data_IF_745276639797
#
_entry.id   IF_745276639797
#
_cell.length_a   1.000
_cell.length_b   1.000
_cell.length_c   1.000
_cell.angle_alpha   90.00
_cell.angle_beta   90.00
_cell.angle_gamma   90.00
#
_symmetry.space_group_name_H-M   'P 1'
#
loop_
_entity.id
_entity.type
_entity.pdbx_description
1 polymer ?
#
# COMPACT_ATOMS: atom_id res chain seq x y z
N UNK A 1 60.14 -1.29 -10.25
CA UNK A 1 59.46 -2.49 -11.11
C UNK A 1 58.69 -2.83 -9.89
N UNK A 2 57.78 -2.41 -9.54
CA UNK A 2 57.05 -3.57 -8.16
C UNK A 2 55.62 -4.06 -9.33
N UNK A 3 55.45 -5.36 -9.31
CA UNK A 3 54.98 -6.41 -10.17
C UNK A 3 53.32 -5.70 -10.25
N UNK A 4 52.65 -5.41 -11.35
CA UNK A 4 51.13 -5.69 -11.32
C UNK A 4 50.59 -7.18 -11.28
N UNK A 5 49.68 -7.53 -10.18
CA UNK A 5 49.76 -9.73 -10.42
C UNK A 5 48.54 -9.51 -11.90
N UNK A 6 49.28 -10.89 -11.39
CA UNK A 6 48.63 -11.39 -13.23
C UNK A 6 47.14 -11.33 -13.60
N UNK A 7 46.80 -10.81 -14.47
CA UNK A 7 45.16 -10.87 -14.76
C UNK A 7 44.89 -11.68 -15.30
N UNK A 8 45.30 -13.11 -14.60
CA UNK A 8 44.42 -14.46 -15.00
C UNK A 8 43.56 -15.46 -13.55
N UNK A 9 42.52 -15.13 -13.66
CA UNK A 9 41.28 -15.59 -12.85
C UNK A 9 40.26 -14.33 -12.34
N UNK A 10 40.20 -13.56 -13.32
CA UNK A 10 38.54 -12.84 -12.61
C UNK A 10 37.58 -13.40 -12.56
N UNK A 11 37.06 -14.22 -11.79
CA UNK A 11 35.49 -15.36 -11.29
C UNK A 11 34.89 -15.41 -12.67
N UNK A 12 34.39 -16.29 -13.24
CA UNK A 12 33.15 -15.59 -14.26
C UNK A 12 31.70 -14.71 -13.80
N UNK A 13 31.59 -14.74 -12.64
CA UNK A 13 30.79 -13.98 -11.87
C UNK A 13 30.84 -12.12 -12.04
N UNK A 14 32.39 -11.36 -11.84
CA UNK A 14 33.10 -10.30 -12.25
C UNK A 14 32.41 -10.05 -13.35
N UNK A 15 31.90 -10.62 -14.66
CA UNK A 15 31.97 -10.34 -16.50
C UNK A 15 30.89 -10.29 -16.40
N UNK A 16 29.66 -11.53 -15.57
CA UNK A 16 28.28 -11.21 -15.58
C UNK A 16 27.69 -10.12 -15.02
N UNK A 17 26.82 -9.48 -16.31
CA UNK A 17 26.24 -8.32 -16.23
C UNK A 17 27.34 -7.35 -15.77
N UNK A 18 28.40 -7.09 -16.45
CA UNK A 18 29.68 -6.05 -15.30
C UNK A 18 29.46 -5.83 -14.23
N UNK A 19 29.89 -7.49 -13.40
CA UNK A 19 30.27 -7.06 -12.68
C UNK A 19 29.43 -6.85 -11.20
N UNK A 20 27.89 -6.66 -11.99
CA UNK A 20 26.38 -7.01 -11.13
C UNK A 20 25.95 -8.27 -10.63
N UNK A 21 26.93 -9.33 -11.24
CA UNK A 21 26.62 -10.65 -10.71
C UNK A 21 25.55 -10.78 -11.39
N UNK A 22 24.66 -12.51 -11.03
CA UNK A 22 23.68 -12.68 -11.72
C UNK A 22 22.06 -12.06 -10.99
N UNK A 23 21.25 -11.23 -12.10
CA UNK A 23 20.32 -11.09 -12.20
C UNK A 23 19.04 -11.95 -11.44
N UNK A 24 17.78 -10.97 -10.46
CA UNK A 24 17.25 -12.27 -10.16
C UNK A 24 15.94 -12.24 -11.10
N UNK A 25 15.97 -13.46 -10.76
CA UNK A 25 15.07 -14.13 -12.23
C UNK A 25 13.53 -14.30 -11.21
N UNK A 26 12.66 -13.76 -12.30
CA UNK A 26 10.69 -14.41 -11.57
C UNK A 26 10.63 -15.70 -10.96
N UNK A 27 10.38 -15.86 -9.75
CA UNK A 27 9.95 -16.75 -9.20
C UNK A 27 8.70 -17.44 -9.74
N UNK A 28 9.39 -19.12 -10.03
CA UNK A 28 8.40 -20.21 -10.66
C UNK A 28 7.68 -20.86 -9.57
N UNK A 29 6.74 -22.22 -9.49
CA UNK A 29 5.65 -22.36 -8.77
C UNK A 29 6.07 -23.46 -8.58
N UNK A 30 7.51 -24.00 -8.26
CA UNK A 30 8.10 -25.05 -7.72
C UNK A 30 7.38 -25.09 -5.72
N UNK A 31 7.47 -24.55 -5.13
CA UNK A 31 6.88 -24.80 -3.83
C UNK A 31 5.36 -25.40 -3.77
N UNK A 32 4.61 -25.10 -4.36
CA UNK A 32 3.57 -25.20 -5.25
C UNK A 32 3.47 -26.82 -5.91
N UNK A 33 4.07 -27.40 -7.06
CA UNK A 33 4.80 -28.75 -7.06
C UNK A 33 5.40 -29.50 -5.80
N UNK A 34 6.06 -28.88 -5.41
CA UNK A 34 6.67 -30.10 -4.05
C UNK A 34 5.47 -30.48 -2.73
N UNK A 35 4.43 -29.04 -2.81
CA UNK A 35 3.76 -29.21 -1.51
C UNK A 35 2.38 -30.40 -1.75
N UNK A 36 2.56 -30.33 -3.35
CA UNK A 36 1.50 -31.26 -4.07
C UNK A 36 2.32 -32.95 -4.52
N UNK A 37 3.75 -32.89 -4.07
CA UNK A 37 4.08 -34.29 -4.35
C UNK A 37 4.23 -35.29 -3.26
N UNK A 38 4.51 -33.91 -1.94
CA UNK A 38 4.43 -33.97 -0.17
C UNK A 38 2.79 -35.00 -0.20
N UNK A 39 2.38 -34.04 -0.65
CA UNK A 39 0.62 -34.88 0.08
C UNK A 39 0.26 -35.60 -0.72
N UNK A 40 0.52 -35.84 -1.85
CA UNK A 40 -0.02 -37.41 -2.70
C UNK A 40 0.85 -38.27 -2.18
N UNK A 41 2.18 -38.26 -1.35
CA UNK A 41 3.06 -39.20 -0.97
C UNK A 41 2.42 -39.82 0.30
N UNK A 42 1.98 -38.63 1.20
CA UNK A 42 1.78 -38.64 2.86
C UNK A 42 0.19 -39.72 2.39
N UNK A 43 -0.65 -38.83 1.43
CA UNK A 43 -1.97 -39.26 1.62
C UNK A 43 -1.77 -40.85 0.89
N UNK A 44 -1.03 -41.47 0.27
CA UNK A 44 -0.64 -43.10 -0.49
C UNK A 44 -0.14 -44.03 0.88
N UNK A 45 0.85 -43.55 1.25
CA UNK A 45 1.54 -44.06 2.79
C UNK A 45 0.30 -44.46 3.93
N UNK A 46 -0.87 -43.05 4.31
CA UNK A 46 -1.84 -43.47 5.09
C UNK A 46 -2.60 -44.45 4.55
N UNK A 47 -2.86 -44.40 2.80
CA UNK A 47 -3.80 -45.41 2.19
C UNK A 47 -3.30 -46.88 2.70
N UNK A 48 -2.64 -47.13 2.35
CA UNK A 48 -1.11 -48.34 2.27
C UNK A 48 -1.46 -49.05 4.08
N UNK A 49 -0.92 -47.89 4.65
CA UNK A 49 -0.78 -48.78 6.38
C UNK A 49 -1.95 -48.88 6.60
N UNK A 50 -3.21 -48.22 6.26
CA UNK A 50 -4.80 -48.98 6.71
C UNK A 50 -5.19 -50.00 5.82
N UNK A 51 -4.87 -50.30 4.26
CA UNK A 51 -5.04 -51.56 3.66
C UNK A 51 -4.29 -52.74 3.68
N UNK A 52 -3.14 -52.93 4.55
CA UNK A 52 -2.07 -53.40 5.45
C UNK A 52 -3.35 -54.56 6.34
N UNK A 53 -3.88 -53.26 7.30
CA UNK A 53 -4.54 -54.22 8.40
C UNK A 53 -5.91 -54.37 7.73
N UNK A 54 -6.13 -54.97 6.70
CA UNK A 54 -7.41 -55.40 6.41
C UNK A 54 -8.55 -55.25 6.72
N UNK A 55 -9.25 -53.60 7.02
CA UNK A 55 -9.91 -53.74 7.87
C UNK A 55 -10.90 -52.68 7.09
N UNK A 56 -11.98 -52.70 6.45
CA UNK A 56 -12.75 -52.03 5.59
C UNK A 56 -12.81 -51.30 6.47
N UNK A 57 -13.70 -51.02 7.31
CA UNK A 57 -13.97 -50.26 8.73
C UNK A 57 -12.91 -49.14 9.06
N UNK A 58 -11.13 -49.43 8.75
CA UNK A 58 -10.37 -47.90 8.87
C UNK A 58 -10.76 -47.46 8.08
N UNK A 59 -10.66 -47.79 6.95
CA UNK A 59 -10.62 -46.72 5.68
C UNK A 59 -11.59 -45.67 5.65
N UNK A 60 -13.04 -46.03 6.00
CA UNK A 60 -14.19 -45.31 6.67
C UNK A 60 -13.70 -44.77 7.57
N UNK A 61 -13.51 -44.90 8.52
CA UNK A 61 -12.52 -44.25 9.62
C UNK A 61 -11.81 -43.06 9.10
N UNK A 62 -10.71 -43.01 8.35
CA UNK A 62 -9.64 -42.59 7.81
C UNK A 62 -10.60 -41.48 6.97
N UNK A 63 -11.84 -41.62 6.36
CA UNK A 63 -12.48 -40.85 5.39
C UNK A 63 -13.51 -39.94 6.14
N UNK A 64 -13.97 -40.63 7.08
CA UNK A 64 -14.66 -39.33 7.97
C UNK A 64 -14.01 -38.61 8.58
N UNK A 65 -13.08 -38.90 9.39
CA UNK A 65 -11.65 -38.19 10.26
C UNK A 65 -11.49 -36.83 9.47
N UNK A 66 -11.01 -37.48 7.84
CA UNK A 66 -10.26 -36.58 7.13
C UNK A 66 -11.28 -35.26 6.67
N UNK A 67 -12.66 -35.48 6.08
CA UNK A 67 -13.81 -34.94 6.18
C UNK A 67 -14.14 -34.10 7.54
N UNK A 68 -14.36 -34.71 8.64
CA UNK A 68 -14.18 -33.39 10.13
C UNK A 68 -13.08 -32.72 9.83
N UNK A 69 -11.75 -32.63 9.50
CA UNK A 69 -10.67 -32.06 9.57
C UNK A 69 -10.77 -30.82 8.84
N UNK A 70 -11.24 -31.55 7.19
CA UNK A 70 -11.42 -30.21 6.48
C UNK A 70 -12.59 -29.65 6.46
N UNK A 71 -13.24 -29.76 7.14
CA UNK A 71 -14.49 -28.97 7.40
C UNK A 71 -14.27 -28.08 8.73
N UNK A 72 -13.87 -28.49 9.08
CA UNK A 72 -12.94 -27.57 11.01
C UNK A 72 -12.45 -26.79 10.45
N UNK A 73 -11.58 -27.33 9.80
CA UNK A 73 -10.15 -26.13 9.47
C UNK A 73 -10.92 -25.14 8.51
N UNK A 74 -11.97 -25.32 7.62
CA UNK A 74 -12.64 -23.91 6.79
C UNK A 74 -13.40 -23.01 7.55
N UNK A 75 -13.89 -23.53 8.27
CA UNK A 75 -15.03 -23.46 9.67
C UNK A 75 -14.27 -22.20 9.95
N UNK A 76 -13.34 -23.08 10.33
CA UNK A 76 -12.21 -21.98 11.50
C UNK A 76 -11.50 -20.97 10.97
N UNK A 77 -10.98 -21.30 9.90
CA UNK A 77 -10.63 -20.05 9.08
C UNK A 77 -11.41 -19.06 9.14
N UNK A 78 -12.86 -19.05 8.51
CA UNK A 78 -13.44 -17.95 8.53
C UNK A 78 -13.92 -17.12 9.93
N UNK A 79 -13.76 -17.90 11.06
CA UNK A 79 -14.11 -17.69 12.30
C UNK A 79 -12.76 -16.42 12.37
N UNK A 80 -11.52 -16.89 12.25
CA UNK A 80 -10.37 -16.09 12.51
C UNK A 80 -10.51 -15.08 11.33
N UNK A 81 -11.03 -14.57 10.42
CA UNK A 81 -11.10 -13.75 9.04
C UNK A 81 -12.44 -13.15 9.90
N UNK A 82 -13.41 -13.73 10.55
CA UNK A 82 -14.63 -12.76 11.26
C UNK A 82 -13.66 -11.79 11.77
N UNK A 83 -12.65 -12.13 12.92
CA UNK A 83 -12.02 -11.31 14.23
C UNK A 83 -11.28 -10.26 13.32
N UNK A 84 -10.39 -10.65 12.20
CA UNK A 84 -10.26 -9.61 11.27
C UNK A 84 -11.46 -8.23 10.61
N UNK A 85 -12.54 -8.36 10.53
CA UNK A 85 -13.69 -7.42 10.18
C UNK A 85 -13.60 -6.98 11.43
N UNK A 86 -14.15 -6.94 13.29
CA UNK A 86 -14.01 -6.36 13.85
C UNK A 86 -12.62 -5.07 13.83
N UNK A 87 -11.49 -5.08 13.67
CA UNK A 87 -10.24 -4.67 13.49
C UNK A 87 -11.27 -2.66 12.23
N UNK A 88 -11.26 -3.51 10.56
CA UNK A 88 -11.69 -3.36 9.97
C UNK A 88 -12.72 -2.44 9.75
N UNK A 89 -13.71 -2.62 10.99
CA UNK A 89 -15.01 -1.76 11.28
C UNK A 89 -14.39 -0.53 11.86
N UNK A 90 -13.42 0.03 12.14
CA UNK A 90 -12.98 1.11 12.88
C UNK A 90 -12.87 1.99 11.60
N UNK A 91 -11.98 1.17 10.25
CA UNK A 91 -11.70 2.20 9.30
C UNK A 91 -12.80 1.85 8.23
N UNK A 92 -14.20 1.49 8.58
CA UNK A 92 -15.06 1.39 7.33
C UNK A 92 -15.33 3.17 6.85
N UNK A 93 -15.00 4.13 7.37
CA UNK A 93 -15.43 5.68 6.83
C UNK A 93 -14.07 5.72 5.94
N UNK A 94 -13.20 5.71 6.41
CA UNK A 94 -11.82 6.22 6.13
C UNK A 94 -11.57 4.98 4.83
N UNK A 95 -11.88 3.98 5.02
CA UNK A 95 -10.68 3.11 4.05
C UNK A 95 -11.98 2.72 3.24
N UNK A 96 -13.13 2.22 3.48
CA UNK A 96 -14.43 1.44 2.47
C UNK A 96 -14.90 2.50 2.31
N UNK A 97 -15.24 3.91 2.49
CA UNK A 97 -16.14 4.89 1.96
C UNK A 97 -17.46 4.45 2.40
N UNK A 98 -17.41 4.17 3.81
CA UNK A 98 -18.89 3.49 4.33
C UNK A 98 -19.33 2.67 3.99
N UNK A 99 -19.35 2.04 3.54
CA UNK A 99 -19.60 0.64 2.35
C UNK A 99 -19.44 -0.72 3.44
N UNK A 100 -20.74 -1.35 3.67
CA UNK A 100 -20.38 -2.89 4.63
C UNK A 100 -19.59 -3.75 3.87
N UNK A 101 -20.40 -3.75 2.33
CA UNK A 101 -20.10 -5.00 1.17
C UNK A 101 -18.36 -5.10 1.07
N UNK A 102 -17.97 -3.75 1.37
CA UNK A 102 -16.53 -3.42 0.75
C UNK A 102 -15.63 -3.94 1.79
N UNK A 103 -16.17 -4.29 3.17
CA UNK A 103 -14.96 -4.55 4.80
C UNK A 103 -15.08 -5.86 4.26
N UNK A 104 -16.82 -6.56 4.04
CA UNK A 104 -16.76 -7.78 3.93
C UNK A 104 -15.94 -8.28 3.22
N UNK A 105 -16.12 -8.01 1.97
CA UNK A 105 -15.57 -8.51 0.23
C UNK A 105 -13.77 -8.37 0.49
N UNK A 106 -13.17 -7.08 1.72
CA UNK A 106 -11.95 -7.28 1.97
C UNK A 106 -11.31 -8.39 2.59
N UNK A 107 -12.14 -9.07 3.87
CA UNK A 107 -11.68 -9.83 5.08
C UNK A 107 -11.91 -11.35 4.94
N UNK A 108 -13.17 -11.90 3.60
CA UNK A 108 -13.97 -12.71 3.68
C UNK A 108 -13.20 -13.49 2.58
N UNK A 109 -12.76 -12.28 1.44
CA UNK A 109 -11.83 -12.90 0.33
C UNK A 109 -11.05 -13.82 0.40
N UNK A 110 -11.42 -15.00 -0.61
CA UNK A 110 -10.33 -15.92 -0.50
C UNK A 110 -9.61 -16.19 -2.04
N UNK A 111 -8.55 -16.14 -2.39
CA UNK A 111 -7.56 -16.05 -3.76
C UNK A 111 -7.96 -17.73 -4.35
N UNK A 112 -8.22 -18.74 -3.82
CA UNK A 112 -9.32 -19.69 -4.43
C UNK A 112 -10.16 -20.36 -3.72
N UNK A 113 -11.20 -19.06 -3.48
CA UNK A 113 -12.29 -19.54 -3.01
C UNK A 113 -12.98 -20.64 -3.76
N UNK A 114 -13.32 -20.53 -5.14
CA UNK A 114 -13.89 -22.06 -5.45
C UNK A 114 -13.82 -22.91 -5.10
N UNK A 115 -12.04 -23.27 -5.16
CA UNK A 115 -10.97 -24.77 -4.56
C UNK A 115 -11.80 -25.29 -2.76
N UNK A 116 -11.67 -24.43 -2.37
CA UNK A 116 -12.06 -24.45 -0.58
C UNK A 116 -13.70 -24.55 -0.75
N UNK A 117 -14.29 -23.62 -1.77
CA UNK A 117 -16.22 -24.51 -1.49
C UNK A 117 -16.45 -25.50 -1.91
N UNK A 118 -15.44 -26.25 -2.56
CA UNK A 118 -15.95 -27.65 -3.35
C UNK A 118 -15.23 -28.96 -2.25
N UNK A 119 -14.12 -28.42 -1.29
CA UNK A 119 -13.42 -28.94 -0.58
C UNK A 119 -14.56 -29.08 0.55
N UNK A 120 -15.29 -28.06 0.68
CA UNK A 120 -16.01 -27.54 1.73
C UNK A 120 -17.44 -28.40 1.80
N UNK A 121 -17.79 -28.67 0.85
CA UNK A 121 -19.23 -29.01 0.04
C UNK A 121 -18.86 -30.55 0.14
N UNK A 122 -17.99 -31.02 -0.43
CA UNK A 122 -17.37 -32.53 -0.61
C UNK A 122 -17.33 -33.33 0.98
N UNK A 123 -16.55 -32.35 1.99
CA UNK A 123 -16.63 -32.52 2.90
C UNK A 123 -17.78 -33.07 3.88
N UNK A 124 -18.89 -31.97 3.39
CA UNK A 124 -19.88 -31.88 4.29
C UNK A 124 -21.13 -33.04 3.96
N UNK A 125 -20.95 -32.99 2.53
CA UNK A 125 -21.67 -34.61 1.62
C UNK A 125 -20.90 -35.61 2.67
N UNK A 126 -20.23 -35.79 2.67
CA UNK A 126 -19.07 -37.38 2.73
C UNK A 126 -19.41 -37.47 4.78
N UNK A 127 -19.60 -36.31 5.30
CA UNK A 127 -19.77 -36.43 6.74
C UNK A 127 -21.77 -36.81 6.43
N UNK A 128 -21.94 -35.70 5.97
CA UNK A 128 -23.67 -36.57 6.11
C UNK A 128 -23.76 -37.74 5.37
N UNK A 129 -22.87 -38.42 4.81
CA UNK A 129 -23.22 -39.95 4.09
C UNK A 129 -23.02 -41.00 5.41
N UNK A 130 -21.52 -40.42 6.21
CA UNK A 130 -21.49 -41.75 6.82
C UNK A 130 -21.95 -41.40 8.78
N UNK A 131 -22.59 -39.65 8.54
CA UNK A 131 -23.66 -39.71 9.91
C UNK A 131 -24.95 -40.57 9.63
N UNK A 132 -25.59 -40.71 8.52
CA UNK A 132 -26.19 -41.63 8.35
C UNK A 132 -26.49 -42.91 8.09
N UNK A 133 -25.11 -43.61 7.98
CA UNK A 133 -25.05 -44.87 7.33
C UNK A 133 -24.90 -45.44 9.27
N UNK A 134 -23.88 -44.63 9.59
CA UNK A 134 -22.71 -44.85 10.99
C UNK A 134 -22.98 -44.26 11.89
N UNK A 135 -24.21 -43.82 12.49
CA UNK A 135 -24.37 -42.65 13.26
C UNK A 135 -23.93 -43.26 14.96
N UNK A 136 -24.25 -44.20 15.53
CA UNK A 136 -23.83 -45.01 16.95
C UNK A 136 -22.27 -44.28 16.86
N UNK A 137 -21.17 -44.92 15.70
CA UNK A 137 -19.93 -45.03 15.39
C UNK A 137 -19.46 -43.42 15.69
N UNK A 138 -20.15 -42.61 14.81
CA UNK A 138 -19.25 -41.13 14.88
C UNK A 138 -20.25 -40.35 15.58
N UNK A 139 -21.29 -40.51 15.94
CA UNK A 139 -21.95 -39.76 17.29
C UNK A 139 -21.00 -39.60 18.37
N UNK A 140 -19.78 -39.38 18.42
CA UNK A 140 -19.22 -39.85 19.76
C UNK A 140 -19.06 -38.15 19.91
N UNK A 141 -18.68 -38.16 21.90
CA UNK A 141 -18.26 -36.89 21.75
C UNK A 141 -16.87 -36.16 21.39
N UNK A 142 -15.74 -37.62 21.67
CA UNK A 142 -14.28 -37.14 20.55
C UNK A 142 -14.71 -36.58 19.68
N UNK A 143 -15.09 -36.86 18.80
CA UNK A 143 -15.13 -36.08 17.15
C UNK A 143 -15.71 -34.60 17.29
N UNK A 144 -16.78 -34.87 18.29
CA UNK A 144 -17.15 -33.04 18.57
C UNK A 144 -16.17 -32.03 19.43
N UNK A 145 -15.89 -33.06 20.36
CA UNK A 145 -14.56 -32.08 21.17
C UNK A 145 -13.23 -31.42 19.78
N UNK A 146 -12.99 -32.81 18.86
CA UNK A 146 -11.76 -32.37 17.84
C UNK A 146 -12.18 -31.81 16.94
N UNK A 147 -13.29 -31.70 16.36
CA UNK A 147 -13.99 -30.49 15.25
C UNK A 147 -14.08 -29.10 15.84
N UNK A 148 -14.61 -29.07 17.67
CA UNK A 148 -14.69 -28.14 18.11
C UNK A 148 -13.23 -27.43 18.24
N UNK A 149 -12.20 -28.23 19.12
CA UNK A 149 -11.14 -27.90 18.93
C UNK A 149 -9.99 -27.01 17.94
N UNK A 150 -10.77 -27.98 16.79
CA UNK A 150 -9.80 -27.42 15.11
C UNK A 150 -10.37 -26.32 14.31
N UNK A 151 -11.72 -26.28 14.88
CA UNK A 151 -12.27 -24.98 14.42
C UNK A 151 -12.30 -23.54 15.53
N UNK A 152 -12.61 -23.98 16.51
CA UNK A 152 -12.22 -22.44 17.59
C UNK A 152 -11.30 -21.92 18.21
N UNK A 153 -10.28 -22.97 18.40
CA UNK A 153 -9.64 -22.98 19.25
C UNK A 153 -7.77 -23.00 18.46
N UNK A 154 -7.59 -23.96 17.87
CA UNK A 154 -6.15 -23.73 16.61
C UNK A 154 -5.76 -22.82 16.01
N UNK A 155 -6.59 -22.50 15.14
CA UNK A 155 -7.02 -21.27 14.26
C UNK A 155 -6.56 -20.00 15.29
N UNK A 156 -7.49 -19.83 16.20
CA UNK A 156 -7.18 -18.20 16.47
C UNK A 156 -5.91 -18.70 18.02
N UNK A 157 -5.52 -19.87 18.18
CA UNK A 157 -3.82 -20.20 18.50
C UNK A 157 -2.51 -19.38 18.13
N UNK A 158 -3.07 -20.09 16.67
CA UNK A 158 -2.08 -20.07 15.82
C UNK A 158 -1.77 -18.54 15.36
N UNK A 159 -3.15 -17.80 15.82
CA UNK A 159 -3.32 -16.01 14.88
C UNK A 159 -2.66 -15.09 16.08
N UNK A 160 -2.98 -15.76 17.64
CA UNK A 160 -2.24 -14.92 18.57
C UNK A 160 -1.23 -15.44 18.64
N UNK A 161 -0.19 -16.36 18.34
CA UNK A 161 1.12 -16.70 18.51
C UNK A 161 2.03 -16.18 17.55
N UNK A 162 0.86 -15.30 15.97
CA UNK A 162 1.45 -14.51 15.36
C UNK A 162 2.35 -16.00 14.12
N UNK A 163 2.23 -17.51 13.92
CA UNK A 163 2.41 -18.11 13.26
C UNK A 163 2.20 -18.69 11.80
N UNK A 164 0.91 -17.87 11.53
CA UNK A 164 0.53 -16.78 10.67
C UNK A 164 1.11 -15.52 9.43
N UNK A 165 2.25 -14.69 10.45
CA UNK A 165 3.01 -14.24 9.77
C UNK A 165 3.64 -14.08 8.49
N UNK A 166 3.50 -13.88 7.13
CA UNK A 166 4.15 -14.29 6.24
C UNK A 166 5.38 -13.89 6.07
N UNK A 167 6.80 -15.06 6.20
CA UNK A 167 7.87 -15.58 5.88
C UNK A 167 8.51 -13.99 5.01
N UNK A 168 9.64 -14.15 5.47
CA UNK A 168 10.26 -12.78 4.62
C UNK A 168 10.29 -13.26 2.64
N UNK A 169 10.57 -14.50 2.94
CA UNK A 169 10.50 -14.82 1.10
C UNK A 169 9.31 -14.31 0.57
N UNK A 170 8.12 -15.10 1.64
CA UNK A 170 6.42 -14.93 1.10
C UNK A 170 6.11 -13.09 0.53
N UNK A 171 7.12 -12.86 1.85
CA UNK A 171 6.55 -10.94 1.80
C UNK A 171 7.23 -10.43 0.22
N UNK A 172 8.41 -10.73 0.38
CA UNK A 172 9.22 -10.50 -1.04
C UNK A 172 8.73 -10.84 -2.39
N UNK A 173 7.70 -12.10 -2.33
CA UNK A 173 6.86 -12.51 -3.08
C UNK A 173 5.71 -11.63 -3.80
N UNK A 174 5.13 -11.47 -2.57
CA UNK A 174 3.90 -10.63 -2.52
C UNK A 174 4.52 -9.35 -3.26
N UNK A 175 5.49 -8.91 -2.84
CA UNK A 175 5.77 -7.54 -3.38
C UNK A 175 6.24 -7.39 -4.21
N UNK A 176 6.87 -8.40 -5.21
CA UNK A 176 7.05 -8.69 -6.35
C UNK A 176 6.04 -8.51 -7.26
N UNK A 177 5.06 -9.37 -6.87
CA UNK A 177 4.01 -10.25 -7.70
C UNK A 177 3.31 -9.01 -8.11
N UNK A 178 2.73 -7.96 -6.55
CA UNK A 178 1.96 -6.99 -6.48
C UNK A 178 2.15 -5.88 -6.72
N UNK A 179 3.80 -5.22 -7.15
CA UNK A 179 4.45 -4.20 -7.19
C UNK A 179 3.85 -3.19 -6.24
N UNK A 180 3.75 -3.74 -4.49
CA UNK A 180 3.27 -3.01 -4.14
C UNK A 180 3.96 -2.02 -3.30
N UNK A 181 5.17 -1.54 -3.46
CA UNK A 181 5.92 -0.72 -3.27
C UNK A 181 6.38 0.68 -3.98
N UNK A 182 6.02 0.34 -5.17
CA UNK A 182 6.13 1.92 -5.99
C UNK A 182 5.29 3.50 -5.02
N UNK A 183 4.42 3.54 -4.04
CA UNK A 183 4.51 4.53 -3.51
C UNK A 183 5.26 5.19 -2.84
N UNK A 184 6.10 4.19 -1.99
CA UNK A 184 6.87 3.95 -0.95
C UNK A 184 8.26 4.41 -1.51
N UNK A 185 8.53 4.15 -2.43
CA UNK A 185 10.13 4.70 -3.85
C UNK A 185 9.72 5.83 -4.48
N UNK A 186 8.37 6.14 -4.46
CA UNK A 186 8.18 7.75 -5.27
C UNK A 186 8.16 8.27 -4.06
N UNK A 187 7.85 8.23 -2.96
CA UNK A 187 7.66 8.99 -1.94
C UNK A 187 9.71 8.87 -1.00
N UNK A 188 9.92 8.61 -0.67
CA UNK A 188 11.30 8.58 -1.32
C UNK A 188 12.38 9.35 -1.85
N UNK A 189 11.92 8.93 -3.59
CA UNK A 189 12.64 9.61 -4.73
C UNK A 189 12.24 10.68 -4.31
N UNK A 190 11.16 11.71 -4.32
CA UNK A 190 11.02 12.96 -4.18
C UNK A 190 11.14 13.80 -3.14
N UNK A 191 11.45 12.85 -2.01
CA UNK A 191 11.68 13.36 -0.88
C UNK A 191 13.23 14.03 -0.66
N UNK A 192 14.45 12.91 -1.14
CA UNK A 192 16.08 13.05 -0.98
C UNK A 192 16.15 13.56 -2.52
N UNK A 193 15.38 12.85 -3.54
CA UNK A 193 15.61 14.01 -5.06
C UNK A 193 15.37 15.55 -5.16
N UNK A 194 14.20 16.01 -4.20
CA UNK A 194 14.01 17.20 -4.18
C UNK A 194 13.79 17.89 -3.04
N UNK A 195 12.55 17.33 -2.55
CA UNK A 195 11.68 17.78 -1.34
C UNK A 195 13.05 18.30 0.18
N UNK A 196 14.16 17.60 0.00
CA UNK A 196 14.89 17.66 1.13
C UNK A 196 16.18 18.67 0.72
N UNK A 197 16.26 19.06 -0.66
CA UNK A 197 17.40 19.94 -0.79
C UNK A 197 16.42 21.52 -0.83
N UNK A 198 15.23 21.51 -1.33
CA UNK A 198 14.31 22.87 -1.80
C UNK A 198 13.79 23.18 -0.45
N UNK A 199 12.94 22.49 0.81
CA UNK A 199 12.49 23.03 2.04
C UNK A 199 13.31 23.63 2.83
N UNK A 200 14.50 23.26 2.65
CA UNK A 200 15.31 24.09 3.72
C UNK A 200 15.78 25.48 3.19
N UNK A 201 15.37 25.73 2.40
CA UNK A 201 16.03 26.76 1.51
C UNK A 201 15.07 27.89 1.21
N UNK A 202 13.58 27.46 1.29
CA UNK A 202 12.44 28.42 0.91
C UNK A 202 12.36 29.51 1.50
N UNK A 203 12.25 29.30 2.84
CA UNK A 203 12.04 30.61 3.41
C UNK A 203 13.21 32.13 2.70
N UNK A 204 14.46 31.56 2.75
CA UNK A 204 15.79 32.20 2.46
C UNK A 204 15.20 32.77 0.87
N UNK A 205 14.94 31.84 -0.01
CA UNK A 205 14.32 32.44 -1.01
C UNK A 205 13.21 33.43 -1.64
N UNK A 206 12.09 33.19 -0.34
CA UNK A 206 11.08 34.09 -0.60
C UNK A 206 11.96 35.57 -0.36
N UNK A 207 12.49 35.63 1.10
CA UNK A 207 13.30 36.92 1.52
C UNK A 207 14.03 37.49 0.64
N UNK A 208 14.76 36.42 -0.31
CA UNK A 208 15.41 36.91 -1.11
C UNK A 208 14.67 37.91 -2.70
N UNK A 209 13.17 37.60 -2.33
CA UNK A 209 12.39 38.28 -3.62
C UNK A 209 12.02 39.86 -3.41
N UNK A 210 12.22 40.80 -3.94
CA UNK A 210 11.95 41.77 -3.51
C UNK A 210 10.19 41.89 -3.68
N UNK A 211 9.76 41.24 -4.60
CA UNK A 211 8.39 41.52 -5.30
C UNK A 211 7.33 40.80 -4.08
N UNK A 212 8.07 39.59 -4.03
CA UNK A 212 7.19 38.08 -3.20
C UNK A 212 7.37 38.63 -1.62
N UNK A 213 8.71 38.87 -1.00
CA UNK A 213 8.54 38.69 0.09
C UNK A 213 7.68 39.72 1.28
N UNK A 214 6.73 40.03 0.67
CA UNK A 214 6.11 41.39 1.91
C UNK A 214 4.39 40.27 1.70
N UNK A 215 3.99 39.67 0.33
CA UNK A 215 3.37 39.45 -0.12
C UNK A 215 2.73 37.85 0.24
N UNK A 216 3.90 36.62 0.18
CA UNK A 216 3.36 35.75 0.87
C UNK A 216 3.80 36.03 2.25
N UNK A 217 2.20 35.22 2.99
CA UNK A 217 2.11 35.98 4.73
C UNK A 217 2.96 34.10 4.91
N UNK A 218 2.43 33.05 4.63
CA UNK A 218 3.07 31.54 5.00
C UNK A 218 4.33 31.22 4.12
N UNK A 219 4.97 31.31 4.72
CA UNK A 219 6.24 30.76 4.24
C UNK A 219 6.67 29.35 4.26
N UNK A 220 5.49 28.27 3.45
CA UNK A 220 5.21 26.67 3.22
C UNK A 220 5.00 26.58 1.68
N UNK A 221 5.69 25.73 1.21
CA UNK A 221 5.25 25.29 -0.09
C UNK A 221 4.06 24.28 0.58
N UNK A 222 3.10 24.59 -0.26
CA UNK A 222 1.85 24.05 -0.82
C UNK A 222 1.79 23.34 -1.95
N UNK A 223 1.88 21.77 -1.73
CA UNK A 223 2.07 20.85 -2.17
C UNK A 223 0.64 19.70 -2.73
N UNK A 224 -0.04 20.48 -3.88
CA UNK A 224 -1.15 19.64 -4.31
C UNK A 224 -1.65 18.21 -4.93
N UNK A 225 -2.38 17.23 -4.02
CA UNK A 225 -2.45 15.94 -4.25
C UNK A 225 -3.55 15.44 -5.22
N UNK A 226 -3.77 15.59 -6.40
CA UNK A 226 -5.00 15.48 -6.73
C UNK A 226 -5.10 13.21 -6.79
N UNK A 227 -6.35 13.76 -6.45
CA UNK A 227 -7.04 11.78 -6.22
C UNK A 227 -7.02 11.44 -7.59
N UNK A 228 -7.19 11.92 -8.89
CA UNK A 228 -7.18 11.35 -9.94
C UNK A 228 -5.49 11.41 -10.15
N UNK A 229 -4.47 11.17 -9.24
CA UNK A 229 -2.79 11.42 -9.99
C UNK A 229 -2.96 12.37 -11.33
N UNK A 230 -3.64 12.89 -12.13
CA UNK A 230 -3.88 13.65 -13.02
C UNK A 230 -3.37 14.88 -13.08
N UNK A 231 -2.08 15.22 -13.29
CA UNK A 231 -1.35 16.50 -13.29
C UNK A 231 -1.52 17.54 -14.36
N UNK A 232 -1.68 19.07 -14.76
CA UNK A 232 -2.38 19.61 -15.57
C UNK A 232 -1.03 20.38 -15.51
N UNK A 233 -0.37 20.90 -16.75
CA UNK A 233 0.74 21.96 -17.34
C UNK A 233 0.98 22.66 -16.34
N UNK A 234 -0.46 23.78 -16.73
CA UNK A 234 -0.34 24.99 -15.78
C UNK A 234 -2.01 24.97 -14.80
N UNK A 235 -1.52 25.52 -13.35
CA UNK A 235 -2.65 24.87 -12.66
C UNK A 235 -4.09 25.86 -12.96
N UNK A 236 -3.44 26.62 -13.93
CA UNK A 236 -4.63 27.69 -13.95
C UNK A 236 -5.64 26.84 -15.05
N UNK A 237 -5.11 25.85 -15.48
CA UNK A 237 -5.99 25.18 -16.34
C UNK A 237 -7.19 24.04 -15.30
N UNK A 238 -6.73 24.08 -14.71
CA UNK A 238 -7.20 22.91 -13.17
C UNK A 238 -8.23 24.29 -12.98
N UNK A 239 -8.17 25.49 -12.10
CA UNK A 239 -8.84 26.26 -11.48
C UNK A 239 -8.13 27.89 -12.15
N UNK A 240 -9.32 28.17 -12.87
CA UNK A 240 -9.28 29.74 -13.57
C UNK A 240 -8.36 30.68 -12.35
N UNK A 241 -9.53 30.35 -11.14
CA UNK A 241 -8.75 31.74 -10.16
C UNK A 241 -6.92 31.70 -9.44
N UNK A 242 -6.48 30.67 -9.97
CA UNK A 242 -5.66 30.18 -9.26
C UNK A 242 -4.37 30.41 -10.77
N UNK A 243 -3.99 32.05 -10.56
CA UNK A 243 -3.07 32.31 -11.81
C UNK A 243 -1.59 32.49 -11.33
N UNK A 244 -0.32 32.25 -12.18
CA UNK A 244 1.02 32.72 -12.40
C UNK A 244 1.25 34.14 -11.74
N UNK A 245 1.91 34.20 -11.32
CA UNK A 245 2.15 35.27 -10.13
C UNK A 245 3.48 35.74 -10.76
N UNK A 246 4.37 34.58 -10.84
CA UNK A 246 5.71 34.76 -11.30
C UNK A 246 6.90 33.36 -10.39
N UNK A 247 8.27 33.81 -10.42
CA UNK A 247 8.81 32.51 -10.06
C UNK A 247 9.68 33.43 -8.78
N UNK A 248 10.29 32.82 -7.41
CA UNK A 248 10.83 32.91 -6.84
C UNK A 248 12.62 32.97 -7.18
N UNK A 249 13.59 33.43 -6.82
CA UNK A 249 14.98 33.10 -7.09
C UNK A 249 15.30 31.86 -7.50
N UNK A 250 15.99 31.52 -7.98
CA UNK A 250 16.75 29.96 -8.49
C UNK A 250 17.45 29.54 -7.62
N UNK A 251 17.55 28.17 -6.94
CA UNK A 251 18.09 27.23 -6.46
C UNK A 251 19.19 26.67 -7.01
N UNK A 252 20.53 26.71 -7.04
CA UNK A 252 21.28 25.87 -8.06
C UNK A 252 22.19 25.22 -6.87
N UNK A 253 22.37 23.43 -7.56
CA UNK A 253 22.71 22.50 -6.86
C UNK A 253 23.69 21.65 -7.92
N UNK A 254 24.73 21.32 -7.70
CA UNK A 254 25.73 20.09 -8.35
C UNK A 254 25.29 18.62 -8.17
N UNK A 255 24.74 18.26 -8.93
CA UNK A 255 23.96 17.19 -8.85
C UNK A 255 24.01 15.98 -9.94
N UNK A 256 24.22 14.67 -9.39
CA UNK A 256 24.21 13.56 -10.67
C UNK A 256 24.66 13.76 -11.95
N UNK A 257 26.14 14.60 -11.53
CA UNK A 257 26.94 14.83 -13.08
C UNK A 257 26.98 16.34 -13.38
N UNK A 258 25.21 16.74 -13.37
CA UNK A 258 25.05 17.55 -13.65
C UNK A 258 25.64 18.84 -12.94
N UNK A 259 26.19 19.96 -13.54
CA UNK A 259 26.82 21.11 -12.59
C UNK A 259 25.93 22.27 -12.72
N UNK A 260 25.52 22.64 -11.56
CA UNK A 260 24.33 23.92 -11.20
C UNK A 260 22.91 23.70 -11.84
N UNK A 261 22.50 22.12 -11.55
CA UNK A 261 21.18 21.92 -11.36
C UNK A 261 20.22 22.96 -10.56
N UNK A 262 19.42 23.58 -11.89
CA UNK A 262 18.35 24.32 -11.23
C UNK A 262 17.33 24.38 -10.89
N UNK A 263 17.06 24.51 -9.53
CA UNK A 263 15.00 24.23 -8.57
C UNK A 263 14.80 25.64 -9.30
N UNK A 264 13.30 25.40 -9.27
CA UNK A 264 12.78 26.71 -9.12
C UNK A 264 11.49 26.56 -8.71
N UNK A 265 10.82 27.73 -8.31
CA UNK A 265 9.13 27.31 -7.68
C UNK A 265 8.60 28.55 -8.06
N UNK A 266 7.27 28.17 -8.32
CA UNK A 266 6.40 29.68 -8.95
C UNK A 266 5.31 29.72 -8.09
N UNK A 267 5.32 31.06 -7.84
CA UNK A 267 3.88 31.54 -7.00
C UNK A 267 3.31 32.02 -7.76
N UNK A 268 1.72 31.50 -6.92
CA UNK A 268 0.44 31.87 -7.42
C UNK A 268 -0.06 32.87 -6.75
N UNK A 269 -1.06 33.29 -7.72
CA UNK A 269 -1.98 34.52 -6.96
C UNK A 269 -3.26 33.66 -6.90
N UNK A 270 -3.92 33.71 -5.99
CA UNK A 270 -5.40 33.10 -6.21
C UNK A 270 -6.55 34.07 -5.68
N UNK A 271 -6.70 34.52 -6.83
CA UNK A 271 -8.30 35.73 -6.40
C UNK A 271 -9.55 35.42 -5.94
N UNK A 272 -9.64 35.65 -4.79
CA UNK A 272 -11.36 35.32 -4.19
C UNK A 272 -12.40 36.39 -4.16
N UNK A 273 -13.62 36.30 -4.76
CA UNK A 273 -14.72 36.99 -4.81
C UNK A 273 -15.38 37.12 -3.04
N UNK A 274 -14.75 38.24 -2.49
CA UNK A 274 -15.65 38.86 -1.37
C UNK A 274 -17.11 39.00 -1.51
N UNK A 275 -18.33 38.71 -0.36
CA UNK A 275 -19.73 38.95 -0.53
C UNK A 275 -19.86 40.30 -0.65
N UNK A 276 -18.73 41.54 -0.22
CA UNK A 276 -18.97 42.84 -0.80
C UNK A 276 -18.78 43.23 -2.07
N UNK A 277 -18.82 42.42 -2.72
CA UNK A 277 -18.04 42.55 -4.28
C UNK A 277 -16.23 42.75 -4.48
N UNK A 278 -15.34 42.87 -3.50
CA UNK A 278 -14.04 43.38 -4.03
C UNK A 278 -13.31 41.71 -3.69
N UNK A 279 -12.14 42.11 -4.41
CA UNK A 279 -11.51 40.41 -4.59
C UNK A 279 -10.18 40.65 -3.37
N UNK A 280 -10.42 39.81 -2.83
CA UNK A 280 -9.49 39.53 -1.74
C UNK A 280 -7.76 38.45 -2.79
N UNK A 281 -7.09 38.65 -2.86
CA UNK A 281 -5.79 38.21 -3.36
C UNK A 281 -4.90 37.47 -2.28
N UNK A 282 -4.64 36.21 -2.54
CA UNK A 282 -3.70 35.25 -1.77
C UNK A 282 -2.21 34.94 -2.69
N UNK A 283 -1.05 34.98 -2.13
CA UNK A 283 0.15 35.10 -2.90
C UNK A 283 1.09 33.50 -2.24
N UNK A 284 0.75 32.55 -2.54
CA UNK A 284 1.35 31.22 -2.40
C UNK A 284 2.07 30.47 -3.14
N UNK A 285 3.62 30.04 -2.60
CA UNK A 285 4.26 29.22 -3.87
C UNK A 285 3.51 27.66 -3.41
N UNK A 286 3.34 27.23 -4.93
CA UNK A 286 2.34 26.15 -4.93
C UNK A 286 3.00 25.12 -6.34
N UNK A 287 2.62 24.19 -6.03
CA UNK A 287 2.94 23.09 -6.84
C UNK A 287 2.52 21.89 -6.75
N UNK A 288 2.14 20.90 -7.42
CA UNK A 288 2.04 19.78 -7.82
C UNK A 288 3.06 18.68 -7.59
N UNK A 289 2.66 17.79 -6.38
CA UNK A 289 3.24 16.28 -6.37
C UNK A 289 3.96 16.05 -7.69
N UNK A 290 4.58 15.92 -8.49
CA UNK A 290 5.43 15.61 -9.69
C UNK A 290 5.10 14.06 -9.78
N UNK A 291 5.32 13.02 -8.69
CA UNK A 291 5.23 11.72 -8.31
C UNK A 291 4.23 11.23 -8.86
N UNK A 292 3.18 12.61 -9.06
CA UNK A 292 1.66 11.31 -9.32
C UNK A 292 1.62 11.10 -10.44
N UNK A 293 2.40 12.05 -11.14
CA UNK A 293 1.84 11.66 -12.83
C UNK A 293 2.74 10.88 -13.35
N UNK A 294 3.02 9.92 -12.58
CA UNK A 294 3.93 8.68 -12.84
C UNK A 294 2.78 7.57 -12.29
N UNK A 295 1.97 7.67 -11.08
CA UNK A 295 1.15 6.76 -10.90
C UNK A 295 0.06 6.78 -11.63
N UNK A 296 -0.27 8.18 -12.57
CA UNK A 296 -1.45 7.77 -13.35
C UNK A 296 -0.65 7.59 -14.93
N UNK A 297 0.34 7.86 -15.41
CA UNK A 297 1.05 7.53 -16.63
C UNK A 297 1.20 5.45 -16.25
N UNK A 298 1.12 5.31 -15.27
CA UNK A 298 1.43 3.34 -14.92
C UNK A 298 -0.32 3.36 -14.85
N UNK A 299 -1.36 3.43 -14.42
CA UNK A 299 -2.71 3.33 -14.39
C UNK A 299 -3.07 3.41 -16.10
N UNK A 300 -2.61 4.17 -17.11
CA UNK A 300 -2.87 4.30 -18.34
C UNK A 300 -2.33 3.32 -18.96
N UNK A 301 -1.01 2.45 -18.92
CA UNK A 301 -0.74 2.01 -19.34
C UNK A 301 -0.52 0.59 -19.56
N UNK A 302 -0.98 -0.28 -20.06
CA UNK A 302 -1.30 -1.80 -20.28
C UNK A 302 -0.43 -2.87 -19.78
N UNK A 303 0.83 -2.21 -20.33
CA UNK A 303 2.25 -3.08 -19.13
C UNK A 303 2.19 -2.65 -18.06
N UNK A 304 1.63 -1.74 -17.35
CA UNK A 304 1.93 -1.37 -16.14
C UNK A 304 1.09 -2.53 -14.98
N UNK A 305 1.60 -3.53 -14.38
CA UNK A 305 0.30 -4.03 -13.12
C UNK A 305 -0.25 -3.26 -12.44
N UNK A 306 -0.76 -2.22 -12.62
CA UNK A 306 -1.62 -0.75 -11.64
C UNK A 306 -2.80 -0.52 -12.28
N UNK A 307 -3.66 -1.03 -11.69
CA UNK A 307 -5.24 -0.85 -11.68
C UNK A 307 -5.81 0.69 -11.59
N UNK A 308 -6.52 1.73 -11.82
CA UNK A 308 -7.48 2.15 -11.48
C UNK A 308 -7.81 2.73 -10.13
N UNK A 309 -8.37 1.02 -9.71
CA UNK A 309 -8.83 0.96 -7.77
C UNK A 309 -7.07 0.88 -7.32
N UNK A 310 -6.10 0.38 -7.45
CA UNK A 310 -4.74 0.24 -7.18
C UNK A 310 -4.43 1.62 -6.79
N UNK A 311 -4.36 2.69 -7.89
CA UNK A 311 -3.73 3.95 -7.60
C UNK A 311 -4.44 4.54 -6.75
N UNK A 312 -5.46 4.34 -6.37
CA UNK A 312 -6.43 5.19 -5.33
C UNK A 312 -5.82 4.74 -4.05
N UNK A 313 -5.80 3.70 -3.61
CA UNK A 313 -4.96 3.30 -2.34
C UNK A 313 -3.16 3.49 -2.77
N UNK A 314 -2.34 3.71 -3.98
CA UNK A 314 -1.18 3.99 -3.74
C UNK A 314 -0.97 5.43 -3.21
N UNK A 315 -2.21 6.27 -3.89
CA UNK A 315 -1.86 8.01 -3.93
C UNK A 315 -2.09 8.15 -1.98
N UNK A 316 -2.99 7.15 -1.56
CA UNK A 316 -2.84 7.70 0.35
C UNK A 316 -1.84 7.13 0.69
N UNK A 317 -1.11 5.53 0.37
CA UNK A 317 0.16 5.18 0.74
C UNK A 317 0.84 6.43 0.59
N UNK A 318 1.36 6.80 -0.67
CA UNK A 318 2.21 8.48 -0.68
C UNK A 318 1.89 9.26 0.18
N UNK A 319 0.82 10.20 0.12
CA UNK A 319 0.59 10.92 1.62
C UNK A 319 1.24 10.83 2.63
N UNK A 320 0.69 9.60 3.17
CA UNK A 320 0.99 8.91 4.42
C UNK A 320 2.21 8.79 4.70
N UNK A 321 3.09 8.05 3.96
CA UNK A 321 4.62 8.00 3.55
C UNK A 321 5.10 9.21 3.59
N UNK A 322 4.91 10.48 2.92
CA UNK A 322 4.91 11.34 2.48
C UNK A 322 5.45 12.00 3.59
N UNK A 323 4.21 12.40 4.51
CA UNK A 323 4.01 12.97 5.97
C UNK A 323 4.30 12.69 6.84
N UNK A 324 5.02 11.04 6.78
CA UNK A 324 5.70 10.62 7.97
C UNK A 324 7.30 10.93 8.10
N UNK A 325 7.85 10.91 6.53
CA UNK A 325 8.79 11.28 6.50
C UNK A 325 9.30 12.44 6.68
N UNK A 326 8.81 13.76 6.07
CA UNK A 326 8.62 15.02 6.14
C UNK A 326 8.68 15.67 7.86
N UNK A 327 7.70 15.16 8.51
CA UNK A 327 7.21 15.04 9.89
C UNK A 327 8.61 14.67 10.93
N UNK A 328 9.33 13.28 10.32
CA UNK A 328 10.48 13.15 10.91
C UNK A 328 11.97 13.93 10.60
N UNK A 329 11.86 14.78 9.49
CA UNK A 329 12.92 15.57 9.01
C UNK A 329 12.40 16.80 9.99
N UNK A 330 13.87 17.29 10.64
CA UNK A 330 13.85 18.60 11.47
C UNK A 330 13.77 19.90 10.24
N UNK A 331 14.18 19.40 9.64
CA UNK A 331 14.94 20.95 8.40
C UNK A 331 13.34 21.01 7.25
N UNK A 332 12.83 19.96 7.33
CA UNK A 332 11.64 20.43 6.26
C UNK A 332 10.24 20.37 7.14
N UNK A 333 10.28 19.87 8.40
CA UNK A 333 8.79 20.30 9.08
C UNK A 333 8.77 21.20 9.74
N UNK A 334 7.08 21.44 8.98
CA UNK A 334 6.56 23.01 9.16
C UNK A 334 6.74 23.57 7.94
N UNK A 335 7.54 23.40 6.75
CA UNK A 335 7.93 24.14 5.57
C UNK A 335 7.04 23.62 4.63
N UNK A 336 6.05 22.72 4.81
CA UNK A 336 5.57 22.52 3.51
C UNK A 336 3.84 22.39 4.17
N UNK A 337 3.09 22.20 3.52
CA UNK A 337 1.56 21.32 3.69
C UNK A 337 1.13 21.50 2.02
N UNK A 338 0.92 19.41 2.73
CA UNK A 338 0.05 18.63 1.79
C UNK A 338 -1.41 18.94 1.16
N UNK A 339 -1.76 19.46 0.27
CA UNK A 339 -2.61 19.74 -0.11
C UNK A 339 -3.67 18.79 -0.75
N UNK A 340 -4.41 17.46 -0.32
CA UNK A 340 -5.49 16.80 -0.98
C UNK A 340 -6.77 17.49 -1.90
N UNK A 341 -6.22 16.87 -3.25
CA UNK A 341 -7.69 17.67 -4.34
C UNK A 341 -8.75 16.10 -4.32
N UNK A 342 -9.90 16.46 -4.07
CA UNK A 342 -10.55 15.06 -4.66
C UNK A 342 -11.27 14.87 -5.95
N UNK A 343 -11.09 16.15 -6.32
CA UNK A 343 -11.19 16.72 -8.29
C UNK A 343 -12.93 16.29 -8.02
N UNK A 344 -13.81 16.58 -7.23
CA UNK A 344 -15.15 16.89 -7.24
C UNK A 344 -15.14 18.53 -7.33
N UNK A 345 -16.70 19.04 -7.98
CA UNK A 345 -17.23 20.35 -8.52
C UNK A 345 -16.96 20.79 -7.06
N UNK A 346 -17.02 21.01 -6.05
CA UNK A 346 -16.89 21.18 -4.64
C UNK A 346 -15.38 21.68 -4.18
N UNK A 347 -14.37 20.45 -4.35
CA UNK A 347 -13.10 20.95 -3.91
C UNK A 347 -12.28 21.86 -5.10
N UNK A 348 -12.77 22.48 -5.72
CA UNK A 348 -11.80 23.96 -6.41
C UNK A 348 -10.58 24.07 -5.49
N UNK A 349 -9.64 24.11 -6.22
CA UNK A 349 -8.34 24.32 -5.98
C UNK A 349 -8.02 25.72 -4.99
N UNK A 350 -8.62 26.35 -5.37
CA UNK A 350 -8.73 27.97 -4.42
C UNK A 350 -9.51 27.73 -3.50
N UNK A 351 -10.23 27.14 -3.05
CA UNK A 351 -11.44 27.12 -2.35
C UNK A 351 -10.70 26.40 -1.34
N UNK A 352 -10.05 25.42 -1.49
CA UNK A 352 -9.12 24.56 -0.61
C UNK A 352 -7.87 25.11 0.29
N UNK A 353 -7.67 26.07 -0.71
CA UNK A 353 -6.22 26.74 -0.37
C UNK A 353 -6.48 28.25 0.44
N UNK A 354 -7.52 28.75 -0.15
CA UNK A 354 -8.21 29.57 1.00
C UNK A 354 -8.51 29.37 2.32
N UNK A 355 -9.08 28.09 2.25
CA UNK A 355 -9.74 27.62 3.29
C UNK A 355 -8.46 27.02 4.64
N UNK A 356 -7.58 26.89 3.88
CA UNK A 356 -6.37 26.48 4.87
C UNK A 356 -5.89 27.33 5.18
N UNK A 357 -5.18 28.38 4.11
CA UNK A 357 -4.88 29.89 4.61
C UNK A 357 -5.59 30.43 6.05
N UNK A 358 -6.87 30.41 5.65
CA UNK A 358 -7.55 30.88 6.61
C UNK A 358 -7.38 30.54 8.15
N UNK A 359 -7.17 28.93 8.38
CA UNK A 359 -6.73 28.06 9.25
C UNK A 359 -5.52 28.20 9.88
N UNK A 360 -4.89 28.92 9.09
CA UNK A 360 -3.49 29.13 9.93
C UNK A 360 -3.46 31.05 10.47
N UNK A 361 -4.47 31.85 10.01
CA UNK A 361 -4.71 32.73 10.49
C UNK A 361 -5.12 32.90 12.01
N UNK A 362 -5.89 31.51 11.99
CA UNK A 362 -6.81 31.68 12.92
C UNK A 362 -5.76 30.80 13.96
N UNK A 363 -5.15 29.64 13.73
CA UNK A 363 -4.25 29.24 14.71
C UNK A 363 -2.95 30.43 15.40
N UNK A 364 -2.70 30.91 14.70
CA UNK A 364 -1.47 32.28 15.11
C UNK A 364 -2.08 33.12 15.96
N UNK A 365 -3.74 33.50 15.39
CA UNK A 365 -4.24 34.39 16.27
C UNK A 365 -4.57 33.82 18.24
N UNK A 366 -4.68 32.64 17.89
CA UNK A 366 -4.91 31.52 19.42
C UNK A 366 -3.61 31.58 19.92
N UNK A 367 -3.02 30.90 19.41
CA UNK A 367 -1.34 31.13 20.04
C UNK A 367 -0.36 32.78 19.89
N UNK A 368 -1.10 33.77 19.67
CA UNK A 368 -0.82 35.17 20.11
C UNK A 368 -1.93 35.84 21.45
N UNK A 369 -3.02 34.52 21.77
CA UNK A 369 -3.64 35.31 23.15
C UNK A 369 -3.51 34.24 24.09
N UNK A 370 -2.49 33.04 24.34
CA UNK A 370 -2.01 32.21 24.93
C UNK A 370 -0.72 33.11 25.63
#
# INVERSE_FOLDING_TARGET
MAGRPPCDELTLAQHENNGFGPLLKSRGKAATIASVVITVIGGTMLLFAVKENEEREGTHFILFTAALLTLSLVLGELVRRFCLVFEEIQHKNTRYEGKWERVLNATLTFKHGKCILVAAIASTLTLFFFLFEHYEVFCRPPYAILFSLNCFVVPQLLFLVGLRQPSAAERSEINERENKNVAEGLAWGYYFGYLKLVLPRLERQIAKSEKFRLQIKHKKLFILVPKSCYIYSEIEEADYRVKCAGNLPEIKINRGGIKERIYKHTVHQVEMLRPDGTTEEYHLVLEYATPLMSLYQMSQNSAAPLSHEDRTHQVQLFILKLTDILNNCEECRGKYKLVPISGDETSKIADVLVGIHNSFDEELDEEACN
#
